data_IF_374049487969
#
_entry.id   IF_374049487969
#
_cell.length_a   1.000
_cell.length_b   1.000
_cell.length_c   1.000
_cell.angle_alpha   90.00
_cell.angle_beta   90.00
_cell.angle_gamma   90.00
#
_symmetry.space_group_name_H-M   'P 1'
#
loop_
_entity.id
_entity.type
_entity.pdbx_description
1 polymer ?
#
# COMPACT_ATOMS: atom_id res chain seq x y z
N UNK A 1 -20.28 -14.48 -8.41
CA UNK A 1 -19.34 -14.47 -8.14
C UNK A 1 -17.82 -13.50 -9.26
N UNK A 2 -16.43 -14.01 -8.42
CA UNK A 2 -15.20 -12.70 -9.06
C UNK A 2 -15.48 -11.87 -10.15
N UNK A 3 -16.41 -12.96 -11.48
CA UNK A 3 -16.55 -12.69 -12.48
C UNK A 3 -17.73 -12.03 -13.24
N UNK A 4 -18.26 -11.59 -11.94
CA UNK A 4 -19.54 -10.56 -11.92
C UNK A 4 -18.96 -8.91 -12.17
N UNK A 5 -17.64 -8.98 -11.74
CA UNK A 5 -17.03 -7.45 -11.76
C UNK A 5 -16.83 -7.23 -13.42
N UNK A 6 -17.67 -6.33 -13.11
CA UNK A 6 -17.11 -5.17 -14.68
C UNK A 6 -15.91 -4.19 -14.56
N UNK A 7 -15.40 -4.25 -15.69
CA UNK A 7 -13.66 -3.65 -16.26
C UNK A 7 -13.83 -2.11 -15.30
N UNK A 8 -14.68 -1.50 -15.47
CA UNK A 8 -15.47 -0.14 -14.94
C UNK A 8 -15.09 -0.55 -13.24
N UNK A 9 -15.88 -1.55 -12.95
CA UNK A 9 -15.70 -1.51 -10.94
C UNK A 9 -14.45 -1.90 -10.29
N UNK A 10 -13.25 -2.50 -11.33
CA UNK A 10 -12.27 -3.18 -11.15
C UNK A 10 -11.31 -1.64 -11.34
N UNK A 11 -11.52 -0.99 -12.09
CA UNK A 11 -10.66 0.02 -12.31
C UNK A 11 -10.67 1.04 -11.25
N UNK A 12 -12.33 0.95 -10.65
CA UNK A 12 -12.64 1.71 -9.77
C UNK A 12 -11.90 1.50 -8.54
N UNK A 13 -12.15 0.61 -7.80
CA UNK A 13 -11.07 -0.36 -6.90
C UNK A 13 -9.97 -0.29 -7.35
N UNK A 14 -8.85 -0.34 -8.48
CA UNK A 14 -7.97 -0.21 -8.34
C UNK A 14 -7.33 1.58 -7.55
N UNK A 15 -8.14 2.27 -8.63
CA UNK A 15 -7.94 3.70 -8.17
C UNK A 15 -8.10 3.85 -6.32
N UNK A 16 -9.16 3.49 -6.21
CA UNK A 16 -9.01 3.49 -4.44
C UNK A 16 -7.90 2.78 -3.66
N UNK A 17 -7.42 1.62 -4.10
CA UNK A 17 -6.50 0.80 -3.55
C UNK A 17 -4.78 2.05 -3.94
N UNK A 18 -4.92 2.79 -4.84
CA UNK A 18 -4.24 3.54 -5.39
C UNK A 18 -3.87 4.33 -4.21
N UNK A 19 -4.91 4.89 -4.16
CA UNK A 19 -5.41 6.36 -3.56
C UNK A 19 -6.09 6.11 -1.92
N UNK A 20 -6.19 5.58 -0.93
CA UNK A 20 -7.21 5.08 -0.40
C UNK A 20 -7.44 6.59 1.03
N UNK A 21 -6.38 7.56 1.17
CA UNK A 21 -6.85 8.76 1.69
C UNK A 21 -7.44 9.66 1.11
N UNK A 22 -7.83 9.50 -0.02
CA UNK A 22 -8.82 10.08 -0.91
C UNK A 22 -10.08 9.41 -0.62
N UNK A 23 -10.25 8.75 -0.66
CA UNK A 23 -11.82 7.58 -0.27
C UNK A 23 -11.95 7.83 1.06
N UNK A 24 -11.75 8.70 2.08
CA UNK A 24 -11.91 8.67 3.38
C UNK A 24 -11.46 6.98 4.33
N UNK A 25 -10.81 6.40 3.54
CA UNK A 25 -9.88 5.54 4.16
C UNK A 25 -9.13 5.85 5.62
N UNK A 26 -9.20 5.82 6.91
CA UNK A 26 -8.17 6.09 8.20
C UNK A 26 -7.43 5.69 8.22
N UNK A 27 -5.95 6.42 8.49
CA UNK A 27 -5.19 6.37 8.23
C UNK A 27 -4.24 5.13 9.04
N UNK A 28 -5.50 4.80 10.24
CA UNK A 28 -4.86 3.62 10.84
C UNK A 28 -5.58 2.30 10.04
N UNK A 29 -5.79 2.24 9.04
CA UNK A 29 -5.94 0.80 8.26
C UNK A 29 -5.35 0.69 7.31
N UNK A 30 -4.47 1.95 6.90
CA UNK A 30 -2.98 1.52 6.09
C UNK A 30 -2.24 0.87 5.87
N UNK A 31 -1.40 -0.37 5.64
CA UNK A 31 -0.76 -1.48 5.43
C UNK A 31 0.79 -0.80 5.91
N UNK A 32 1.08 0.13 5.76
CA UNK A 32 2.57 1.21 5.80
C UNK A 32 2.20 2.33 6.38
N UNK A 33 2.15 2.52 7.79
CA UNK A 33 2.04 3.43 8.84
C UNK A 33 3.52 4.38 8.60
N UNK A 34 3.43 5.47 9.04
CA UNK A 34 4.90 5.84 9.58
C UNK A 34 6.09 5.72 8.36
N UNK A 35 6.45 5.20 7.35
CA UNK A 35 7.23 4.78 6.70
C UNK A 35 8.77 5.72 7.26
N UNK A 36 9.56 5.66 6.98
CA UNK A 36 11.01 5.88 7.72
C UNK A 36 11.73 6.84 6.68
N UNK A 37 11.56 6.92 5.55
CA UNK A 37 12.00 7.55 4.70
C UNK A 37 11.01 9.08 4.49
N UNK A 38 10.17 8.93 4.67
CA UNK A 38 8.97 10.16 3.90
C UNK A 38 7.92 10.19 5.29
N UNK A 39 8.04 9.63 6.25
CA UNK A 39 6.73 10.06 7.11
C UNK A 39 5.14 9.65 7.20
N UNK A 40 4.98 9.27 5.72
CA UNK A 40 4.17 9.09 5.16
C UNK A 40 3.07 7.92 5.65
N UNK A 41 2.09 7.91 5.36
CA UNK A 41 1.24 6.66 5.25
C UNK A 41 0.48 6.15 4.11
N UNK A 42 0.59 5.47 3.48
CA UNK A 42 0.55 4.34 2.53
C UNK A 42 -0.07 3.08 2.59
N UNK A 43 -0.96 3.00 1.36
CA UNK A 43 -0.82 1.44 1.05
C UNK A 43 -0.25 0.89 0.03
N UNK A 44 0.79 -0.06 0.43
CA UNK A 44 1.47 -0.73 -0.65
C UNK A 44 0.84 -1.90 -1.28
N UNK A 45 0.91 -2.16 -2.36
CA UNK A 45 0.37 -3.01 -3.13
C UNK A 45 1.51 -4.12 -4.34
N UNK A 46 1.13 -5.20 -4.02
CA UNK A 46 1.69 -6.37 -5.17
C UNK A 46 3.47 -5.93 -4.92
N UNK A 47 4.48 -5.78 -5.77
CA UNK A 47 5.72 -5.47 -6.24
C UNK A 47 6.70 -4.37 -5.40
N UNK A 48 5.07 -3.31 -5.31
CA UNK A 48 6.05 -2.63 -4.20
C UNK A 48 6.02 -3.11 -3.11
N UNK A 49 4.95 -4.11 -2.63
CA UNK A 49 5.31 -4.46 -0.98
C UNK A 49 6.38 -4.99 -0.67
N UNK A 50 6.71 -6.36 -1.64
CA UNK A 50 7.84 -6.83 -1.16
C UNK A 50 9.28 -6.31 -1.32
N UNK A 51 9.39 -5.28 -2.38
CA UNK A 51 10.62 -4.06 -2.53
C UNK A 51 10.35 -3.42 -1.06
N UNK A 52 9.39 -2.71 -0.29
CA UNK A 52 9.40 -1.71 0.69
C UNK A 52 10.09 -3.24 1.84
N UNK A 53 9.26 -4.30 1.83
CA UNK A 53 9.96 -5.21 3.10
C UNK A 53 11.75 -5.40 2.90
N UNK A 54 11.85 -5.62 1.74
CA UNK A 54 13.25 -5.65 1.28
C UNK A 54 14.33 -4.83 2.16
N UNK A 55 13.78 -3.19 1.72
CA UNK A 55 14.32 -2.06 2.02
C UNK A 55 14.72 -2.31 3.49
N UNK A 56 13.16 -2.50 4.59
CA UNK A 56 13.33 -2.55 5.82
C UNK A 56 14.40 -3.73 6.06
N UNK A 57 14.18 -5.35 5.53
CA UNK A 57 15.38 -5.93 5.95
C UNK A 57 16.94 -5.59 5.67
N UNK A 58 17.09 -4.56 4.76
CA UNK A 58 18.24 -4.48 4.73
C UNK A 58 18.80 -3.27 5.13
N UNK A 59 17.93 -2.43 5.86
CA UNK A 59 18.16 -1.41 7.24
C UNK A 59 18.50 -2.14 7.96
N UNK A 60 17.64 -2.76 8.65
CA UNK A 60 17.87 -3.55 9.66
C UNK A 60 19.28 -4.68 10.14
N UNK A 61 19.57 -4.55 9.04
CA UNK A 61 20.60 -6.03 8.77
C UNK A 61 22.23 -4.59 9.00
N UNK A 62 22.00 -3.42 8.64
CA UNK A 62 22.95 -1.91 8.64
C UNK A 62 23.08 -1.96 10.11
N UNK A 63 21.67 -1.84 10.63
CA UNK A 63 22.12 -1.79 12.33
C UNK A 63 22.65 -2.33 13.30
N UNK A 64 23.19 -3.25 12.69
CA UNK A 64 23.65 -4.40 13.54
C UNK A 64 25.44 -4.52 13.11
#
# INVERSE_FOLDING_TARGET
RAGELTAAELENIMTVVANPRQFKVPDWFLNRKKDYKDGKYSQVVSNALDMKLRDDLERLKKIR
#
